data_IF_457079828971
#
_entry.id   IF_457079828971
#
_cell.length_a   1.000
_cell.length_b   1.000
_cell.length_c   1.000
_cell.angle_alpha   90.00
_cell.angle_beta   90.00
_cell.angle_gamma   90.00
#
_symmetry.space_group_name_H-M   'P 1'
#
loop_
_entity.id
_entity.type
_entity.pdbx_description
1 polymer ?
#
# COMPACT_ATOMS: atom_id res chain seq x y z
N UNK A 1 10.20 -10.51 4.66
CA UNK A 1 10.27 -9.63 6.43
C UNK A 1 8.97 -8.94 5.82
N UNK A 2 9.52 -7.43 5.29
CA UNK A 2 8.93 -6.40 5.02
C UNK A 2 7.55 -7.01 4.59
N UNK A 3 7.11 -7.52 3.52
CA UNK A 3 5.97 -7.85 2.78
C UNK A 3 4.89 -8.21 4.16
N UNK A 4 5.27 -9.04 4.88
CA UNK A 4 4.57 -9.74 5.93
C UNK A 4 4.38 -8.84 6.84
N UNK A 5 4.90 -8.60 7.43
CA UNK A 5 4.92 -7.06 8.72
C UNK A 5 3.55 -6.12 7.97
N UNK A 6 4.33 -5.44 6.76
CA UNK A 6 2.90 -4.58 6.12
C UNK A 6 1.59 -5.11 5.99
N UNK A 7 1.61 -6.57 5.78
CA UNK A 7 0.34 -7.09 5.73
C UNK A 7 -0.43 -7.41 6.99
N UNK A 8 0.98 -7.69 8.00
CA UNK A 8 0.14 -8.23 8.96
C UNK A 8 -0.56 -6.89 9.71
N UNK A 9 -0.19 -5.65 10.02
CA UNK A 9 -0.33 -4.59 10.67
C UNK A 9 -2.04 -4.48 9.74
N UNK A 10 -1.79 -4.26 8.30
CA UNK A 10 -3.17 -4.13 7.66
C UNK A 10 -4.39 -5.06 7.96
N UNK A 11 -4.01 -5.88 8.34
CA UNK A 11 -5.25 -7.46 8.74
C UNK A 11 -5.56 -6.80 9.88
N UNK A 12 -4.50 -6.68 10.79
CA UNK A 12 -4.95 -6.26 12.28
C UNK A 12 -5.71 -5.06 12.48
N UNK A 13 -5.21 -4.09 11.97
CA UNK A 13 -6.49 -3.15 12.12
C UNK A 13 -7.65 -3.45 11.37
N UNK A 14 -7.77 -4.08 10.58
CA UNK A 14 -9.06 -4.85 9.75
C UNK A 14 -9.68 -5.49 10.50
N UNK A 15 -9.56 -6.39 11.56
CA UNK A 15 -9.82 -7.14 12.57
C UNK A 15 -10.14 -6.39 13.85
N UNK A 16 -9.51 -4.91 14.30
CA UNK A 16 -10.02 -4.48 15.01
C UNK A 16 -11.09 -3.69 14.50
N UNK A 17 -11.54 -2.94 13.72
CA UNK A 17 -12.66 -2.91 12.92
C UNK A 17 -14.03 -3.75 13.41
N UNK A 18 -13.57 -5.05 12.89
CA UNK A 18 -14.39 -6.12 13.56
C UNK A 18 -14.91 -6.26 14.85
N UNK A 19 -13.87 -6.21 15.36
CA UNK A 19 -13.93 -6.66 16.69
C UNK A 19 -15.20 -5.65 17.36
N UNK A 20 -14.74 -4.24 16.84
CA UNK A 20 -15.74 -2.99 17.23
C UNK A 20 -17.12 -3.11 17.07
N UNK A 21 -17.35 -3.52 15.68
CA UNK A 21 -18.57 -3.71 15.43
C UNK A 21 -19.43 -4.76 16.13
N UNK A 22 -18.20 -5.91 16.68
CA UNK A 22 -19.04 -6.86 17.28
C UNK A 22 -19.24 -6.73 18.80
N UNK A 23 -18.71 -5.73 19.56
CA UNK A 23 -19.11 -5.47 21.06
C UNK A 23 -17.53 -5.79 21.54
N UNK A 24 -16.24 -6.02 20.93
CA UNK A 24 -15.43 -6.82 21.69
C UNK A 24 -14.13 -5.72 21.69
N UNK A 25 -14.53 -4.82 23.03
CA UNK A 25 -13.43 -3.64 22.83
C UNK A 25 -12.25 -4.38 23.81
N UNK A 26 -11.92 -4.87 24.28
CA UNK A 26 -10.76 -5.11 24.75
C UNK A 26 -9.60 -6.02 23.45
N UNK A 27 -10.50 -6.94 22.45
CA UNK A 27 -9.89 -7.69 21.52
C UNK A 27 -9.74 -6.41 20.00
N UNK A 28 -10.19 -5.47 20.40
CA UNK A 28 -10.24 -4.39 19.12
C UNK A 28 -8.82 -3.86 19.81
N UNK A 29 -8.67 -3.26 20.94
CA UNK A 29 -7.56 -2.55 21.41
C UNK A 29 -6.31 -3.50 21.48
N UNK A 30 -6.60 -5.01 21.60
CA UNK A 30 -5.38 -5.59 21.23
C UNK A 30 -4.63 -5.41 19.78
N UNK A 31 -5.82 -5.64 19.14
CA UNK A 31 -5.08 -5.84 17.46
C UNK A 31 -4.58 -4.62 17.15
N UNK A 32 -4.67 -3.54 17.65
CA UNK A 32 -4.52 -1.88 17.00
C UNK A 32 -3.19 -2.28 17.77
N UNK A 33 -2.91 -2.46 19.27
CA UNK A 33 -1.88 -2.45 20.01
C UNK A 33 -1.03 -3.48 18.94
N UNK A 34 -1.41 -4.09 18.59
CA UNK A 34 -0.37 -5.78 17.92
C UNK A 34 -0.15 -4.88 16.45
N UNK A 35 -0.74 -3.90 15.57
CA UNK A 35 -0.91 -3.67 14.43
C UNK A 35 0.01 -2.61 14.58
N UNK A 36 -0.06 -1.53 15.73
CA UNK A 36 1.07 -0.89 16.29
C UNK A 36 2.85 -1.62 15.75
N UNK A 37 2.76 -2.65 16.63
CA UNK A 37 4.51 -2.91 16.78
C UNK A 37 4.45 -3.29 15.62
N UNK A 38 3.39 -4.36 14.71
CA UNK A 38 3.93 -4.16 13.49
C UNK A 38 4.63 -3.09 12.30
N UNK A 39 4.04 -2.52 12.51
CA UNK A 39 4.39 -1.07 12.12
C UNK A 39 5.88 -0.71 12.72
N UNK A 40 6.27 -0.83 13.33
CA UNK A 40 7.98 -0.85 13.89
C UNK A 40 8.78 -2.24 13.22
N UNK A 41 7.98 -3.01 13.21
CA UNK A 41 8.95 -4.05 12.78
C UNK A 41 9.31 -3.79 11.13
N UNK A 42 8.24 -3.30 9.86
CA UNK A 42 8.53 -2.78 9.02
C UNK A 42 9.30 -1.64 8.59
N UNK A 43 9.15 -0.78 9.92
CA UNK A 43 9.95 0.35 9.50
C UNK A 43 11.35 0.26 9.80
N UNK A 44 11.82 -0.86 10.72
CA UNK A 44 13.02 -1.64 11.33
C UNK A 44 13.63 -2.01 9.88
N UNK A 45 12.38 -2.93 9.14
CA UNK A 45 13.05 -3.88 7.92
C UNK A 45 13.27 -2.37 6.88
N UNK A 46 12.47 -1.48 6.66
CA UNK A 46 12.99 -0.60 5.76
C UNK A 46 14.17 0.05 5.80
N UNK A 47 14.26 0.04 7.00
CA UNK A 47 15.69 1.16 7.18
C UNK A 47 17.45 -0.02 6.78
N UNK A 48 17.18 -0.77 6.29
CA UNK A 48 18.19 -1.85 5.74
C UNK A 48 17.67 -1.81 4.82
N UNK A 49 16.39 -1.87 4.24
CA UNK A 49 16.44 -2.29 3.19
C UNK A 49 16.49 -0.80 2.08
N UNK A 50 16.52 0.63 2.32
CA UNK A 50 17.20 1.74 2.04
C UNK A 50 18.37 1.89 1.54
N UNK A 51 19.39 1.39 2.06
CA UNK A 51 20.66 0.94 1.81
C UNK A 51 20.50 0.27 0.38
N UNK A 52 19.76 -0.37 -0.03
CA UNK A 52 19.73 -1.11 -1.49
C UNK A 52 18.84 -0.71 -2.81
N UNK A 53 17.21 0.07 -1.73
CA UNK A 53 16.51 0.46 -2.89
C UNK A 53 14.77 -0.04 -2.34
N UNK A 54 14.12 0.34 -2.57
CA UNK A 54 12.67 0.24 -2.33
C UNK A 54 12.47 -1.07 -2.49
N UNK A 55 11.92 -2.18 -2.01
CA UNK A 55 11.63 -3.66 -2.11
C UNK A 55 10.35 -3.82 -3.46
N UNK A 56 9.41 -2.71 -3.27
CA UNK A 56 8.61 -2.70 -4.91
C UNK A 56 8.77 -2.08 -5.86
N UNK A 57 9.65 -0.88 -6.10
CA UNK A 57 9.88 -0.55 -7.67
C UNK A 57 11.54 -1.00 -7.57
N UNK A 58 12.65 -1.47 -6.90
CA UNK A 58 13.98 -1.14 -6.99
C UNK A 58 14.76 0.36 -7.48
N UNK A 59 14.14 1.20 -7.02
CA UNK A 59 14.42 2.64 -6.83
C UNK A 59 15.06 3.34 -5.51
N UNK A 60 15.82 4.21 -5.37
CA UNK A 60 16.71 4.50 -4.06
C UNK A 60 15.47 4.93 -3.29
N UNK A 61 15.44 4.85 -1.68
CA UNK A 61 14.59 5.81 -1.25
C UNK A 61 15.01 6.33 0.21
N UNK A 62 15.02 7.14 1.02
CA UNK A 62 15.67 7.52 2.02
C UNK A 62 15.28 8.78 2.13
N UNK A 63 15.56 9.69 1.08
CA UNK A 63 15.23 10.93 1.75
C UNK A 63 13.86 11.45 0.74
N UNK A 64 13.94 12.70 0.81
CA UNK A 64 12.58 12.89 0.56
C UNK A 64 12.02 13.13 -1.28
N UNK A 65 13.17 13.21 -1.73
CA UNK A 65 13.52 13.32 -3.23
C UNK A 65 12.98 12.18 -4.13
N UNK A 66 14.16 11.04 -3.32
CA UNK A 66 14.06 9.42 -3.71
C UNK A 66 12.72 9.04 -3.32
N UNK A 67 12.14 9.35 -1.96
CA UNK A 67 10.70 9.12 -1.71
C UNK A 67 10.08 8.90 -2.86
N UNK A 68 9.60 10.47 -3.39
CA UNK A 68 8.91 10.91 -4.40
C UNK A 68 8.96 10.06 -5.75
N UNK A 69 10.13 9.77 -6.01
CA UNK A 69 10.39 9.59 -6.99
C UNK A 69 10.16 7.76 -7.56
N UNK A 70 10.66 7.15 -6.30
CA UNK A 70 10.07 5.71 -5.78
C UNK A 70 8.48 5.34 -5.81
N UNK A 71 7.73 6.60 -5.11
CA UNK A 71 6.27 6.60 -4.97
C UNK A 71 5.62 6.94 -6.33
N UNK A 72 6.26 8.25 -7.06
CA UNK A 72 5.45 8.17 -8.56
C UNK A 72 6.07 6.40 -9.42
N UNK A 73 7.16 5.92 -9.11
CA UNK A 73 7.25 4.79 -10.26
C UNK A 73 6.80 3.83 -9.71
N UNK A 74 5.83 3.55 -8.49
CA UNK A 74 4.40 2.53 -7.86
C UNK A 74 3.76 2.76 -8.58
N UNK A 75 3.09 3.86 -8.10
CA UNK A 75 1.89 4.67 -8.67
C UNK A 75 1.38 4.16 -10.06
N UNK A 76 2.78 4.79 -11.16
CA UNK A 76 2.54 5.07 -12.34
C UNK A 76 2.09 3.02 -12.90
N UNK A 77 3.24 2.10 -12.45
CA UNK A 77 3.23 1.27 -12.24
C UNK A 77 1.41 0.59 -12.06
N UNK A 78 1.06 1.24 -11.10
CA UNK A 78 -0.30 0.33 -10.86
C UNK A 78 -1.40 0.97 -11.31
N UNK A 79 -1.49 2.47 -12.11
CA UNK A 79 -2.35 2.49 -12.73
C UNK A 79 -2.13 2.48 -14.51
N UNK A 80 -0.84 2.02 -14.95
CA UNK A 80 -0.97 2.07 -16.04
C UNK A 80 -0.50 0.53 -16.72
N UNK A 81 -0.50 -0.61 -15.64
CA UNK A 81 0.23 -1.97 -15.88
C UNK A 81 -0.52 -2.83 -15.16
N UNK A 82 -0.55 -2.49 -13.87
CA UNK A 82 -1.35 -4.00 -12.49
C UNK A 82 -2.33 -3.73 -12.40
N UNK A 83 -3.38 -2.91 -12.41
CA UNK A 83 -4.51 -2.39 -12.01
C UNK A 83 -5.45 -2.91 -13.49
N UNK A 84 -5.35 -2.38 -14.10
CA UNK A 84 -5.16 -2.14 -15.53
C UNK A 84 -5.50 -3.87 -15.98
N UNK A 85 -4.54 -4.57 -16.46
CA UNK A 85 -4.32 -6.32 -16.30
C UNK A 85 -5.07 -6.82 -15.35
N UNK A 86 -4.98 -6.53 -13.76
CA UNK A 86 -6.24 -7.23 -13.15
C UNK A 86 -7.51 -7.13 -12.99
N UNK A 87 -7.72 -5.93 -14.22
CA UNK A 87 -9.69 -5.35 -14.31
C UNK A 87 -9.83 -6.30 -16.17
N UNK A 88 -9.03 -6.44 -16.93
CA UNK A 88 -8.92 -7.27 -17.76
C UNK A 88 -9.05 -8.71 -17.61
N UNK A 89 -8.17 -9.42 -16.47
CA UNK A 89 -8.46 -11.02 -15.80
C UNK A 89 -9.70 -11.25 -15.62
N UNK A 90 -10.43 -10.34 -14.39
CA UNK A 90 -11.49 -10.20 -13.61
C UNK A 90 -12.54 -9.91 -14.99
N UNK A 91 -12.52 -9.53 -15.69
CA UNK A 91 -14.03 -9.17 -16.99
C UNK A 91 -13.30 -10.68 -17.79
N UNK A 92 -12.52 -11.28 -18.25
CA UNK A 92 -12.54 -12.37 -18.75
C UNK A 92 -12.74 -13.53 -17.83
N UNK A 93 -12.73 -13.51 -16.72
CA UNK A 93 -13.56 -14.74 -15.58
C UNK A 93 -14.59 -14.17 -15.16
N UNK A 94 -15.50 -13.11 -16.18
CA UNK A 94 -17.11 -12.89 -15.30
C UNK A 94 -16.81 -12.17 -14.36
N UNK A 95 -16.18 -11.79 -13.59
CA UNK A 95 -16.32 -11.21 -12.24
C UNK A 95 -16.11 -9.43 -12.59
N UNK A 96 -17.02 -9.11 -12.93
CA UNK A 96 -17.74 -7.51 -13.35
C UNK A 96 -16.97 -7.09 -12.29
N UNK A 97 -18.05 -6.76 -11.05
CA UNK A 97 -17.90 -6.01 -9.80
C UNK A 97 -16.09 -5.84 -9.69
N UNK A 98 -15.12 -6.77 -9.93
CA UNK A 98 -14.04 -7.06 -9.33
C UNK A 98 -13.44 -6.39 -10.57
N UNK A 99 -13.63 -6.01 -11.80
CA UNK A 99 -12.75 -5.33 -12.52
C UNK A 99 -13.26 -4.19 -12.48
N UNK A 100 -14.82 -3.93 -12.14
CA UNK A 100 -14.73 -2.37 -11.84
C UNK A 100 -14.71 -1.70 -10.54
N UNK A 101 -13.94 -2.48 -9.58
CA UNK A 101 -13.13 -1.68 -8.70
C UNK A 101 -12.41 -1.93 -9.10
N UNK A 102 -11.36 -2.92 -9.79
CA UNK A 102 -10.16 -2.40 -10.13
C UNK A 102 -9.72 -1.14 -11.67
N UNK A 103 -10.97 -1.01 -12.28
CA UNK A 103 -10.73 0.18 -12.79
C UNK A 103 -10.57 1.54 -12.06
N UNK A 104 -11.58 1.18 -11.10
CA UNK A 104 -11.12 2.47 -9.95
C UNK A 104 -10.60 2.98 -9.38
N UNK A 105 -9.42 1.90 -8.55
CA UNK A 105 -8.36 2.27 -8.02
C UNK A 105 -7.05 2.07 -8.88
N UNK A 106 -7.47 2.47 -10.21
CA UNK A 106 -6.19 2.51 -11.45
C UNK A 106 -6.49 4.03 -11.40
N UNK A 107 -7.89 4.67 -11.19
CA UNK A 107 -7.80 5.88 -11.39
C UNK A 107 -7.84 6.87 -10.12
N UNK A 108 -7.54 6.26 -9.12
CA UNK A 108 -6.76 6.65 -8.07
C UNK A 108 -5.58 6.66 -7.60
N UNK A 109 -4.65 5.61 -8.37
CA UNK A 109 -3.60 5.61 -8.40
C UNK A 109 -2.86 6.77 -9.24
N UNK A 110 -3.64 6.80 -10.15
CA UNK A 110 -3.10 8.28 -11.26
C UNK A 110 -3.48 9.49 -10.67
N UNK A 111 -3.87 10.02 -9.63
CA UNK A 111 -4.66 10.58 -8.85
C UNK A 111 -3.09 10.97 -7.99
N UNK A 112 -2.80 9.81 -7.22
CA UNK A 112 -1.81 9.52 -6.69
C UNK A 112 -0.27 9.56 -6.73
N UNK A 113 0.12 9.26 -8.29
CA UNK A 113 1.31 9.51 -8.77
C UNK A 113 1.13 11.24 -9.34
N UNK A 114 0.29 11.70 -9.47
CA UNK A 114 0.02 13.40 -9.98
C UNK A 114 0.28 14.28 -8.74
N UNK A 115 -0.17 13.70 -7.36
CA UNK A 115 -0.04 14.25 -5.67
C UNK A 115 1.47 14.11 -5.69
N UNK A 116 2.04 13.22 -6.16
CA UNK A 116 3.82 13.16 -5.92
C UNK A 116 4.73 13.76 -6.89
N UNK A 117 4.08 13.44 -7.78
CA UNK A 117 4.77 14.71 -8.97
C UNK A 117 4.77 16.08 -8.82
N UNK A 118 3.76 16.65 -8.01
CA UNK A 118 3.53 18.13 -7.55
C UNK A 118 4.50 18.21 -6.39
N UNK A 119 4.37 17.14 -5.02
CA UNK A 119 5.34 17.84 -4.19
C UNK A 119 6.29 17.47 -4.18
N UNK A 120 6.88 16.46 -5.86
CA UNK A 120 8.58 16.71 -5.64
C UNK A 120 8.95 17.53 -6.20
N UNK A 121 8.44 18.43 -7.58
CA UNK A 121 8.48 19.88 -7.61
C UNK A 121 8.37 20.82 -6.79
N UNK A 122 8.01 20.94 -5.65
CA UNK A 122 7.45 21.47 -4.16
C UNK A 122 8.93 21.94 -3.50
N UNK A 123 9.74 20.84 -3.59
CA UNK A 123 10.98 20.57 -2.76
C UNK A 123 12.01 22.00 -3.10
#
# INVERSE_FOLDING_TARGET
>A
AFAVESQTNRRYLWFAEKADIEGYPDAAALFRSVAEAETGHAYGHLDYLAQVGDPATGLPIGDTEDNFKASIEGETYEYTQMYPGFAKTARDEGLTEIADWFETLARAEKSHAGRFDQGLKAL
#
